data_IF_014794066646
#
_entry.id   IF_014794066646
#
_cell.length_a   1.000
_cell.length_b   1.000
_cell.length_c   1.000
_cell.angle_alpha   90.00
_cell.angle_beta   90.00
_cell.angle_gamma   90.00
#
_symmetry.space_group_name_H-M   'P 1'
#
loop_
_entity.id
_entity.type
_entity.pdbx_description
1 polymer ?
#
# COMPACT_ATOMS: atom_id res chain seq x y z
N UNK A 1 32.45 -48.29 -55.31
CA UNK A 1 31.69 -47.76 -54.45
C UNK A 1 29.91 -47.51 -54.42
N UNK A 2 29.63 -48.07 -52.93
CA UNK A 2 28.31 -48.30 -52.92
C UNK A 2 27.97 -46.97 -51.78
N UNK A 3 27.11 -45.98 -51.63
CA UNK A 3 27.12 -45.44 -50.58
C UNK A 3 25.50 -45.60 -50.74
N UNK A 4 25.35 -46.10 -49.30
CA UNK A 4 23.97 -46.22 -48.32
C UNK A 4 23.85 -45.00 -47.93
N UNK A 5 22.72 -44.75 -48.50
CA UNK A 5 22.01 -43.49 -47.55
C UNK A 5 20.86 -44.15 -46.47
N UNK A 6 21.36 -43.55 -45.67
CA UNK A 6 20.40 -44.40 -43.86
C UNK A 6 19.21 -43.20 -43.94
N UNK A 7 18.24 -43.11 -43.99
CA UNK A 7 17.67 -42.50 -44.07
C UNK A 7 16.40 -42.65 -42.91
N UNK A 8 17.25 -41.95 -41.41
CA UNK A 8 16.61 -41.87 -40.37
C UNK A 8 15.19 -40.94 -39.91
N UNK A 9 14.27 -41.54 -40.16
CA UNK A 9 13.11 -41.22 -39.51
C UNK A 9 12.94 -40.63 -38.23
N UNK A 10 12.86 -39.77 -37.54
CA UNK A 10 12.72 -38.65 -36.50
C UNK A 10 11.94 -38.55 -36.38
N UNK A 11 10.70 -39.97 -35.76
CA UNK A 11 9.50 -39.49 -34.73
C UNK A 11 9.69 -38.25 -33.95
N UNK A 12 9.66 -37.12 -34.09
CA UNK A 12 9.47 -35.93 -33.26
C UNK A 12 7.71 -36.24 -32.30
N UNK A 13 7.95 -36.68 -31.68
CA UNK A 13 6.62 -36.63 -30.37
C UNK A 13 5.87 -35.42 -30.09
N UNK A 14 5.53 -34.45 -30.12
CA UNK A 14 4.87 -33.38 -29.53
C UNK A 14 4.10 -33.47 -28.28
N UNK A 15 4.49 -33.89 -27.47
CA UNK A 15 4.01 -33.44 -26.18
C UNK A 15 3.38 -32.52 -25.93
N UNK A 16 1.65 -32.12 -25.85
CA UNK A 16 1.41 -30.70 -25.38
C UNK A 16 1.52 -30.95 -24.43
N UNK A 17 2.40 -30.43 -23.33
CA UNK A 17 1.69 -30.08 -22.13
C UNK A 17 0.64 -29.00 -22.07
N UNK A 18 -0.84 -29.32 -21.85
CA UNK A 18 -1.80 -28.92 -21.58
C UNK A 18 -1.19 -27.84 -20.07
N UNK A 19 -0.71 -26.47 -20.02
CA UNK A 19 -0.65 -25.67 -18.96
C UNK A 19 -2.05 -25.62 -18.79
N UNK A 20 -2.57 -26.66 -17.83
CA UNK A 20 -3.48 -25.96 -16.45
C UNK A 20 -4.00 -24.41 -16.34
N UNK A 21 -4.51 -23.60 -16.51
CA UNK A 21 -4.99 -22.30 -16.66
C UNK A 21 -5.00 -22.30 -14.80
N UNK A 22 -3.32 -22.08 -14.56
CA UNK A 22 -3.65 -20.76 -13.16
C UNK A 22 -4.87 -20.05 -13.71
N UNK A 23 -6.09 -19.89 -13.18
CA UNK A 23 -7.10 -19.67 -12.80
C UNK A 23 -6.35 -18.18 -11.67
N UNK A 24 -6.52 -17.12 -12.61
CA UNK A 24 -5.94 -15.38 -11.75
C UNK A 24 -7.34 -15.68 -11.23
N UNK A 25 -7.72 -16.19 -10.00
CA UNK A 25 -8.54 -15.69 -8.97
C UNK A 25 -8.37 -14.27 -8.97
N UNK A 26 -9.25 -13.23 -9.79
CA UNK A 26 -9.23 -11.85 -9.45
C UNK A 26 -10.17 -11.97 -7.98
N UNK A 27 -9.80 -12.08 -7.17
CA UNK A 27 -10.80 -11.79 -6.23
C UNK A 27 -11.04 -10.45 -6.21
N UNK A 28 -12.26 -10.14 -6.95
CA UNK A 28 -13.24 -9.96 -6.82
C UNK A 28 -13.53 -9.48 -5.49
N UNK A 29 -13.55 -8.21 -4.62
CA UNK A 29 -14.12 -7.88 -3.30
C UNK A 29 -15.12 -8.30 -2.98
N UNK A 30 -15.76 -9.62 -2.89
CA UNK A 30 -16.50 -10.10 -1.93
C UNK A 30 -16.20 -10.67 -0.79
N UNK A 31 -16.92 -9.75 0.33
CA UNK A 31 -16.54 -10.31 1.90
C UNK A 31 -15.36 -10.24 2.44
N UNK A 32 -14.42 -9.08 1.77
CA UNK A 32 -14.49 -8.04 3.17
C UNK A 32 -15.53 -7.85 3.85
N UNK A 33 -15.59 -8.61 5.32
CA UNK A 33 -16.67 -8.38 6.44
C UNK A 33 -16.28 -6.72 6.70
N UNK A 34 -16.36 -5.75 6.40
CA UNK A 34 -16.64 -4.40 7.06
C UNK A 34 -17.12 -4.64 8.40
N UNK A 35 -16.38 -4.84 9.43
CA UNK A 35 -16.77 -5.26 10.94
C UNK A 35 -16.72 -3.51 11.01
N UNK A 36 -18.07 -3.08 11.07
CA UNK A 36 -18.08 -1.65 11.82
C UNK A 36 -18.71 -1.89 12.94
N UNK A 37 -17.81 -1.61 13.68
CA UNK A 37 -17.81 -2.03 15.48
C UNK A 37 -17.67 -0.51 15.47
N UNK A 38 -18.91 -0.26 16.00
CA UNK A 38 -19.19 1.01 16.22
C UNK A 38 -18.98 1.49 17.69
N UNK A 39 -18.00 2.22 18.11
CA UNK A 39 -17.97 2.86 19.46
C UNK A 39 -19.26 3.31 19.93
N UNK A 40 -19.50 2.57 21.42
CA UNK A 40 -20.73 3.32 22.26
C UNK A 40 -19.76 4.59 22.95
N UNK A 41 -19.97 5.54 22.98
CA UNK A 41 -20.20 6.56 23.42
C UNK A 41 -20.12 7.80 22.91
N UNK A 42 -20.79 8.65 23.38
CA UNK A 42 -21.13 10.36 22.50
C UNK A 42 -20.76 11.17 22.22
N UNK A 43 -19.63 11.36 21.48
CA UNK A 43 -18.65 12.33 20.96
C UNK A 43 -19.48 12.61 19.77
N UNK A 44 -19.16 14.08 20.78
CA UNK A 44 -20.52 15.63 19.35
C UNK A 44 -18.56 15.90 18.80
N UNK A 45 -18.79 15.05 17.80
CA UNK A 45 -18.16 15.59 16.25
C UNK A 45 -18.64 14.68 15.37
N UNK A 46 -19.15 15.51 14.30
CA UNK A 46 -19.18 14.89 12.74
C UNK A 46 -17.95 13.99 12.70
N UNK A 47 -17.75 12.71 12.73
CA UNK A 47 -16.47 11.37 12.59
C UNK A 47 -17.31 11.49 11.36
N UNK A 48 -16.38 11.79 10.32
CA UNK A 48 -16.15 11.16 8.47
C UNK A 48 -15.55 9.96 9.66
N UNK A 49 -16.09 8.78 8.99
CA UNK A 49 -15.64 7.39 9.13
C UNK A 49 -14.68 7.31 9.15
N UNK A 50 -13.87 6.98 9.96
CA UNK A 50 -12.27 6.73 9.83
C UNK A 50 -12.53 5.13 8.99
N UNK A 51 -12.30 5.16 7.43
CA UNK A 51 -11.70 4.29 6.56
C UNK A 51 -10.57 3.72 7.64
N UNK A 52 -10.55 2.46 7.55
CA UNK A 52 -9.43 1.29 7.81
C UNK A 52 -10.17 -0.37 7.25
N UNK A 53 -8.32 -0.69 6.98
CA UNK A 53 -8.67 -1.56 6.27
C UNK A 53 -7.62 -3.06 7.27
N UNK A 54 -8.50 -3.89 7.24
CA UNK A 54 -7.24 -4.97 8.18
C UNK A 54 -7.14 -6.21 7.69
N UNK A 55 -6.21 -7.39 7.27
CA UNK A 55 -5.93 -8.05 6.66
C UNK A 55 -4.39 -8.97 7.82
N UNK A 56 -4.90 -10.20 7.83
CA UNK A 56 -3.51 -10.93 8.51
C UNK A 56 -2.47 -11.05 7.57
N UNK A 57 -1.11 -10.99 8.07
CA UNK A 57 -0.22 -11.38 7.00
C UNK A 57 0.88 -12.29 8.07
N UNK A 58 1.13 -13.25 7.12
CA UNK A 58 2.29 -14.47 7.83
C UNK A 58 3.40 -13.57 7.32
N UNK A 59 4.31 -13.51 8.74
CA UNK A 59 5.68 -12.50 8.55
C UNK A 59 6.65 -13.81 8.01
N UNK A 60 6.78 -15.30 8.00
CA UNK A 60 7.71 -15.61 7.39
C UNK A 60 7.50 -16.05 6.10
N UNK A 61 6.29 -16.07 5.34
CA UNK A 61 5.85 -16.09 4.24
C UNK A 61 6.08 -14.77 3.48
N UNK A 62 5.52 -13.66 3.95
CA UNK A 62 5.55 -12.52 3.47
C UNK A 62 4.09 -12.14 2.64
N UNK A 63 3.62 -11.01 1.85
CA UNK A 63 2.06 -11.07 1.38
C UNK A 63 2.08 -9.41 1.02
N UNK A 64 0.99 -9.32 0.89
CA UNK A 64 0.76 -7.51 0.20
C UNK A 64 -0.85 -7.47 0.73
N UNK A 65 -0.97 -6.05 0.98
CA UNK A 65 -2.15 -5.63 1.96
C UNK A 65 -2.25 -4.45 0.47
N UNK A 66 -3.24 -4.48 -0.25
CA UNK A 66 -3.91 -3.74 -1.74
C UNK A 66 -4.86 -2.81 -1.01
N UNK A 67 -5.23 -1.51 -1.06
CA UNK A 67 -6.13 -0.53 -0.75
C UNK A 67 -6.24 0.46 -2.53
N UNK A 68 -7.29 0.10 -2.82
CA UNK A 68 -8.14 1.13 -3.89
C UNK A 68 -9.16 1.39 -3.99
N UNK A 69 -9.78 2.74 -3.20
CA UNK A 69 -10.62 3.06 -3.27
C UNK A 69 -11.13 4.70 -2.74
N UNK A 70 -12.17 5.06 -2.93
CA UNK A 70 -12.34 6.87 -3.08
C UNK A 70 -13.34 6.65 -1.55
N UNK A 71 -13.23 7.62 -1.08
CA UNK A 71 -13.58 8.65 0.23
C UNK A 71 -14.17 9.53 -0.14
N UNK A 72 -15.64 10.18 0.68
CA UNK A 72 -16.03 11.85 0.84
C UNK A 72 -14.77 12.19 1.86
N UNK A 73 -14.06 13.46 2.28
CA UNK A 73 -13.65 14.20 3.02
C UNK A 73 -14.74 14.66 3.73
N UNK A 74 -14.07 15.38 4.85
CA UNK A 74 -15.14 16.30 5.62
C UNK A 74 -15.64 17.66 4.55
N UNK A 75 -14.97 18.13 3.50
CA UNK A 75 -15.49 19.06 2.36
C UNK A 75 -16.72 18.52 1.76
N UNK A 76 -16.89 17.10 1.11
CA UNK A 76 -17.51 16.75 0.35
C UNK A 76 -16.73 16.05 -0.55
N UNK A 77 -15.60 16.93 -0.84
CA UNK A 77 -14.53 16.13 -1.95
C UNK A 77 -14.33 14.63 -2.05
N UNK A 78 -14.58 13.95 -3.04
CA UNK A 78 -13.80 12.55 -3.51
C UNK A 78 -12.21 12.58 -3.39
N UNK A 79 -11.95 11.44 -2.51
CA UNK A 79 -10.52 11.75 -2.12
C UNK A 79 -10.29 9.70 -2.92
N UNK A 80 -9.61 9.51 -3.71
CA UNK A 80 -8.78 8.51 -3.85
C UNK A 80 -7.92 8.33 -3.39
N UNK A 81 -8.01 6.54 -2.38
CA UNK A 81 -6.57 6.58 -1.89
C UNK A 81 -6.02 5.23 -2.52
N UNK A 82 -5.04 5.23 -2.90
CA UNK A 82 -4.14 3.98 -3.79
C UNK A 82 -3.01 3.63 -2.42
N UNK A 83 -3.05 2.25 -2.37
CA UNK A 83 -2.07 1.49 -1.62
C UNK A 83 -1.53 0.34 -1.83
N UNK A 84 -0.17 0.19 -1.55
CA UNK A 84 0.14 -0.97 -1.57
C UNK A 84 1.20 -1.19 -0.46
N UNK A 85 1.01 -1.90 0.34
CA UNK A 85 1.86 -2.55 1.64
C UNK A 85 2.64 -3.88 1.47
N UNK A 86 3.50 -4.03 0.62
CA UNK A 86 4.15 -5.94 0.99
C UNK A 86 5.62 -5.49 1.52
N UNK A 87 5.40 -6.70 2.19
CA UNK A 87 6.26 -8.02 2.82
C UNK A 87 6.76 -8.79 2.65
N UNK A 88 8.17 -8.87 2.78
CA UNK A 88 9.76 -9.79 2.17
C UNK A 88 8.96 -10.95 3.01
N UNK A 89 9.44 -12.23 2.76
CA UNK A 89 9.59 -12.87 3.40
C UNK A 89 10.35 -12.68 4.33
N UNK A 90 10.04 -13.29 6.03
CA UNK A 90 11.03 -13.32 7.44
C UNK A 90 11.00 -11.64 7.39
N UNK A 91 9.90 -11.24 6.93
CA UNK A 91 10.07 -9.48 7.86
C UNK A 91 9.43 -9.71 9.37
N UNK A 92 8.63 -10.64 9.61
CA UNK A 92 8.65 -10.73 11.24
C UNK A 92 8.07 -12.25 11.83
N UNK A 93 7.61 -12.76 12.47
CA UNK A 93 7.40 -13.70 13.27
C UNK A 93 5.69 -13.87 13.24
N UNK A 94 5.59 -15.38 12.92
CA UNK A 94 4.49 -15.63 12.83
C UNK A 94 3.24 -15.14 12.26
N UNK A 95 2.13 -15.22 12.68
CA UNK A 95 1.05 -14.15 12.01
C UNK A 95 0.72 -13.47 12.92
N UNK A 96 0.18 -11.86 12.10
CA UNK A 96 -0.23 -10.63 12.51
C UNK A 96 -1.15 -10.57 12.03
N UNK A 97 -2.30 -9.55 12.62
CA UNK A 97 -3.30 -8.91 11.84
C UNK A 97 -3.34 -7.51 11.69
N UNK A 98 -2.89 -6.79 10.52
CA UNK A 98 -2.40 -5.62 10.18
C UNK A 98 -3.30 -4.99 9.97
N UNK A 99 -3.75 -3.71 10.50
CA UNK A 99 -4.61 -2.40 10.28
C UNK A 99 -3.78 -1.20 9.87
N UNK A 100 -4.60 -1.07 8.94
CA UNK A 100 -3.99 0.51 7.90
C UNK A 100 -4.84 1.22 8.62
N UNK A 101 -4.60 2.94 8.46
CA UNK A 101 -5.56 3.80 8.77
C UNK A 101 -5.17 4.68 8.24
N UNK A 102 -5.48 5.25 6.48
CA UNK A 102 -5.09 6.03 5.97
C UNK A 102 -5.85 7.11 6.58
N UNK A 103 -5.67 8.50 6.46
CA UNK A 103 -5.77 9.71 6.96
C UNK A 103 -6.16 11.00 6.06
N UNK A 104 -6.71 11.13 5.04
CA UNK A 104 -7.02 12.36 4.12
C UNK A 104 -6.34 14.11 4.70
N UNK A 105 -6.98 14.34 6.03
CA UNK A 105 -7.18 15.14 6.58
C UNK A 105 -5.63 15.95 6.81
N UNK A 106 -4.70 14.90 6.97
CA UNK A 106 -3.48 15.79 7.58
C UNK A 106 -2.09 15.01 6.51
N UNK A 107 -2.67 13.78 5.30
CA UNK A 107 -2.25 13.76 4.54
C UNK A 107 -0.95 12.54 4.99
N UNK A 108 -1.63 11.71 6.58
CA UNK A 108 -0.69 10.76 6.86
C UNK A 108 -1.20 9.21 6.66
N UNK A 109 -1.20 8.52 6.58
CA UNK A 109 -1.14 6.71 7.32
C UNK A 109 -0.39 6.40 8.17
N UNK A 110 -1.29 5.41 9.08
CA UNK A 110 -1.04 4.90 10.46
C UNK A 110 -1.24 3.17 10.19
N UNK A 111 -0.20 2.94 10.93
CA UNK A 111 -0.02 0.90 10.81
C UNK A 111 -0.36 0.70 12.24
N UNK A 112 -1.48 -0.45 12.34
CA UNK A 112 -1.25 -1.78 13.89
C UNK A 112 -0.70 -2.64 13.54
N UNK A 113 -0.07 -3.31 14.42
CA UNK A 113 -0.02 -3.08 15.60
C UNK A 113 1.43 -2.51 15.47
N UNK A 114 1.95 -1.21 16.24
CA UNK A 114 3.02 -1.02 16.43
C UNK A 114 4.44 -2.07 16.75
N UNK A 115 4.98 -2.11 15.84
CA UNK A 115 6.30 -3.37 16.07
C UNK A 115 7.01 -3.23 14.76
N UNK A 116 8.40 -3.19 15.09
CA UNK A 116 9.53 -3.40 14.46
C UNK A 116 9.83 -4.39 13.33
N UNK A 117 10.40 -4.76 12.27
CA UNK A 117 10.63 -5.46 11.60
C UNK A 117 12.02 -5.73 11.20
N UNK A 118 12.18 -7.36 10.62
CA UNK A 118 13.55 -7.92 10.63
C UNK A 118 13.73 -7.54 8.81
N UNK A 119 12.84 -6.73 8.09
CA UNK A 119 13.07 -6.56 7.21
C UNK A 119 12.16 -5.54 6.50
N UNK A 120 12.64 -4.13 6.11
CA UNK A 120 12.04 -2.96 6.04
C UNK A 120 10.92 -3.80 5.10
N UNK A 121 9.61 -3.35 5.39
CA UNK A 121 8.16 -3.62 4.74
C UNK A 121 8.27 -2.04 3.44
N UNK A 122 7.42 -2.47 2.25
CA UNK A 122 8.05 -1.71 1.55
C UNK A 122 6.10 -0.96 1.33
N UNK A 123 6.31 0.50 1.26
CA UNK A 123 5.15 1.18 0.73
C UNK A 123 5.06 1.88 -0.41
N UNK A 124 3.42 1.89 -1.12
CA UNK A 124 3.33 2.48 -1.91
C UNK A 124 2.55 3.35 -1.47
N UNK A 125 2.35 4.80 -1.63
CA UNK A 125 0.83 5.35 -0.88
C UNK A 125 0.57 6.36 -2.22
N UNK A 126 -0.31 6.27 -2.42
CA UNK A 126 -1.02 7.30 -3.67
C UNK A 126 -2.46 7.91 -2.61
N UNK A 127 -2.33 9.38 -2.94
CA UNK A 127 -3.83 10.09 -2.52
C UNK A 127 -3.87 11.12 -3.81
N UNK A 128 -4.86 11.02 -4.48
CA UNK A 128 -5.58 12.17 -5.60
C UNK A 128 -7.07 12.76 -5.24
N UNK A 129 -6.84 13.95 -5.63
CA UNK A 129 -7.86 14.49 -4.76
C UNK A 129 -8.09 15.67 -3.54
N UNK A 130 -6.74 15.14 -3.04
CA UNK A 130 -6.86 15.69 -1.89
C UNK A 130 -6.63 17.33 -1.62
N UNK A 131 -6.76 18.10 -0.22
CA UNK A 131 -6.93 19.17 -0.39
C UNK A 131 -5.51 19.97 -0.58
N UNK A 132 -4.59 19.95 -1.27
CA UNK A 132 -3.13 20.52 -0.94
C UNK A 132 -3.28 21.82 -0.72
N UNK A 133 -3.84 22.60 -0.42
CA UNK A 133 -3.44 24.33 -0.36
C UNK A 133 -4.01 24.10 1.29
N UNK A 134 -5.21 23.47 1.53
CA UNK A 134 -5.58 23.45 3.15
C UNK A 134 -4.46 22.92 4.29
N UNK A 135 -3.56 21.69 2.92
CA UNK A 135 -2.44 20.94 3.93
C UNK A 135 -1.41 21.61 3.74
N UNK A 136 -1.37 23.21 3.57
CA UNK A 136 -0.08 24.09 3.06
C UNK A 136 1.00 24.37 2.22
N UNK A 137 0.45 23.18 0.90
CA UNK A 137 1.43 22.92 0.32
C UNK A 137 0.99 24.13 -0.71
N UNK A 138 1.71 24.71 -1.38
CA UNK A 138 2.54 25.49 -2.60
C UNK A 138 2.36 24.94 -4.11
N UNK A 139 2.48 25.68 -5.26
CA UNK A 139 3.07 25.24 -6.33
C UNK A 139 4.22 25.01 -6.56
N UNK A 140 4.91 25.45 -6.06
CA UNK A 140 6.46 25.11 -5.64
C UNK A 140 6.86 24.24 -4.76
N UNK A 141 5.56 24.04 -3.77
CA UNK A 141 6.44 22.59 -2.83
C UNK A 141 7.35 21.93 -3.36
N UNK A 142 8.01 21.44 -2.35
CA UNK A 142 8.53 19.94 -2.22
C UNK A 142 7.58 19.08 -1.19
N UNK A 143 7.70 18.14 -1.52
CA UNK A 143 6.90 17.31 -0.50
C UNK A 143 8.00 15.97 0.12
N UNK A 144 8.00 15.80 1.53
CA UNK A 144 8.65 14.74 1.77
C UNK A 144 7.76 13.84 2.56
N UNK A 145 8.29 12.06 2.50
CA UNK A 145 7.57 11.26 3.56
C UNK A 145 8.17 10.87 4.39
N UNK A 146 7.81 11.21 5.69
CA UNK A 146 8.28 10.92 7.29
C UNK A 146 7.68 10.10 7.99
N UNK A 147 8.53 9.25 9.04
CA UNK A 147 7.75 9.01 9.79
C UNK A 147 7.44 10.07 11.07
N UNK A 148 6.45 9.93 12.12
CA UNK A 148 5.91 11.32 13.07
C UNK A 148 5.82 10.44 14.44
N UNK A 149 6.09 10.51 15.16
CA UNK A 149 6.64 9.90 16.43
C UNK A 149 5.10 10.76 17.38
N UNK A 150 4.57 10.70 18.50
CA UNK A 150 3.61 11.40 19.65
C UNK A 150 4.27 12.66 19.89
N UNK A 151 5.53 12.60 20.02
CA UNK A 151 6.42 13.74 20.99
C UNK A 151 7.36 14.61 20.06
N UNK A 152 6.42 14.60 18.84
CA UNK A 152 7.40 15.63 17.86
C UNK A 152 8.67 14.76 16.89
N UNK A 153 8.38 13.60 17.57
CA UNK A 153 10.20 13.18 16.74
C UNK A 153 9.68 12.75 15.34
N UNK A 154 10.51 12.70 14.46
CA UNK A 154 10.27 12.83 12.97
C UNK A 154 11.74 11.91 13.12
N UNK A 155 11.55 10.68 11.88
CA UNK A 155 12.60 10.23 11.24
C UNK A 155 12.76 10.08 9.42
N UNK A 156 13.41 10.27 8.82
CA UNK A 156 13.80 10.22 7.44
C UNK A 156 13.44 8.79 6.88
N UNK A 157 12.47 8.30 6.43
CA UNK A 157 12.28 7.29 5.18
C UNK A 157 12.73 7.30 3.98
N UNK A 158 13.50 6.11 3.84
CA UNK A 158 14.05 6.03 2.53
C UNK A 158 12.88 5.28 1.56
N UNK A 159 12.66 6.12 0.70
CA UNK A 159 12.34 5.90 -0.85
C UNK A 159 12.73 5.85 -2.04
N UNK A 160 11.82 5.83 -3.11
CA UNK A 160 12.63 6.27 -4.34
C UNK A 160 12.16 7.17 -5.09
N UNK A 161 11.38 8.00 -4.89
CA UNK A 161 10.33 9.14 -5.15
C UNK A 161 9.28 9.30 -4.31
N UNK A 162 8.87 10.88 -3.84
CA UNK A 162 8.29 11.65 -3.45
C UNK A 162 7.25 12.85 -3.89
N UNK A 163 6.24 12.98 -4.46
CA UNK A 163 5.60 13.77 -5.19
C UNK A 163 4.59 14.78 -5.51
N UNK A 164 3.95 15.66 -5.67
CA UNK A 164 3.25 16.21 -6.00
C UNK A 164 2.95 16.80 -7.39
N UNK A 165 1.77 15.99 -7.47
CA UNK A 165 1.28 16.50 -8.52
C UNK A 165 0.03 17.05 -8.59
N UNK A 166 -0.13 18.74 -8.91
CA UNK A 166 -0.70 19.52 -8.74
C UNK A 166 -2.49 19.84 -9.17
N UNK A 167 -2.03 19.25 -11.07
CA UNK A 167 -3.27 19.20 -11.63
C UNK A 167 -4.40 18.24 -11.18
N UNK A 168 -3.89 17.21 -10.34
CA UNK A 168 -4.57 15.99 -10.07
C UNK A 168 -4.84 16.24 -8.86
N UNK A 169 -4.19 17.09 -7.57
CA UNK A 169 -4.42 17.38 -6.44
C UNK A 169 -4.04 16.24 -5.34
N UNK A 170 -2.67 15.72 -5.85
CA UNK A 170 -2.02 14.02 -5.88
C UNK A 170 -0.64 14.25 -5.07
N UNK A 171 -0.86 13.62 -3.64
CA UNK A 171 0.88 13.08 -3.68
C UNK A 171 1.24 11.87 -3.62
N UNK A 172 2.06 11.38 -3.44
CA UNK A 172 2.84 10.37 -4.05
C UNK A 172 3.69 9.80 -3.50
N UNK A 173 3.87 8.55 -3.12
CA UNK A 173 5.51 8.48 -2.68
C UNK A 173 5.43 6.81 -2.86
N UNK A 174 6.62 6.29 -3.53
CA UNK A 174 6.85 5.19 -3.98
C UNK A 174 8.24 4.17 -3.13
N UNK A 175 7.90 2.67 -2.90
CA UNK A 175 9.16 2.22 -2.30
C UNK A 175 9.69 2.58 -1.12
N UNK A 176 8.70 3.43 -0.10
CA UNK A 176 8.75 3.89 1.19
C UNK A 176 9.57 2.66 1.76
N UNK A 177 10.42 2.22 2.50
CA UNK A 177 11.03 1.35 3.37
C UNK A 177 11.28 1.18 4.78
N UNK A 178 9.63 0.95 5.23
CA UNK A 178 9.16 1.06 6.50
C UNK A 178 10.19 -0.23 7.77
N UNK A 179 10.79 0.44 8.53
CA UNK A 179 11.58 0.03 9.58
C UNK A 179 10.75 -0.82 10.92
N UNK A 180 9.61 -0.02 10.80
CA UNK A 180 8.48 -0.45 12.09
C UNK A 180 7.14 0.22 11.76
N UNK A 181 6.24 -0.18 12.29
CA UNK A 181 4.83 0.57 12.23
C UNK A 181 4.76 1.44 13.58
N UNK A 182 3.78 2.70 12.69
CA UNK A 182 3.98 3.40 13.11
C UNK A 182 2.77 4.72 12.72
N UNK A 183 2.94 5.95 12.64
CA UNK A 183 2.34 7.04 11.70
C UNK A 183 3.54 7.31 10.70
N UNK A 184 3.12 7.69 9.42
CA UNK A 184 4.11 8.31 8.66
C UNK A 184 3.26 9.28 7.56
N UNK A 185 3.48 9.85 7.09
CA UNK A 185 2.88 11.54 6.46
C UNK A 185 3.85 12.04 6.02
N UNK A 186 2.90 12.34 4.93
CA UNK A 186 3.34 13.64 3.74
C UNK A 186 4.04 14.78 4.73
N UNK A 187 4.75 15.72 4.24
CA UNK A 187 5.39 17.00 4.74
C UNK A 187 5.66 18.25 3.67
N UNK A 188 5.72 19.03 3.60
CA UNK A 188 6.68 20.29 3.33
C UNK A 188 8.09 20.23 3.64
N UNK A 189 8.82 19.71 2.53
CA UNK A 189 10.19 19.84 2.57
C UNK A 189 10.80 21.26 3.15
N UNK A 190 11.42 21.29 4.69
CA UNK A 190 12.05 22.85 4.07
C UNK A 190 13.25 23.04 3.57
N UNK A 191 13.50 24.28 2.29
CA UNK A 191 14.65 24.42 1.60
C UNK A 191 15.42 24.56 2.76
#
# INVERSE_FOLDING_TARGET
MKFFISLFLLFSSIIFYSCDNAENSILTAENSKVNLSAPTEPINNKDVPNFQVTKTINGLIGGEILIDTTIVNRHGDLVRIETSLRFDSLSFEGEREITIIPNIDDASIQFFPKMNFYKKVKLQLVYTGIDLLNLGFKSNSRVDFIFTGNNGEFEQVDYSFCTINWPQQQLRVSNAKLSHFSRYAFVKRSL
#
